data_IF_976295256440
#
_entry.id   IF_976295256440
#
_cell.length_a   1.000
_cell.length_b   1.000
_cell.length_c   1.000
_cell.angle_alpha   90.00
_cell.angle_beta   90.00
_cell.angle_gamma   90.00
#
_symmetry.space_group_name_H-M   'P 1'
#
loop_
_entity.id
_entity.type
_entity.pdbx_description
1 polymer ?
#
# COMPACT_ATOMS: atom_id res chain seq x y z
N UNK A 1 -1.19 -7.02 -15.56
CA UNK A 1 -1.80 -5.80 -14.35
C UNK A 1 -2.67 -4.94 -14.88
N UNK A 2 -3.28 -5.05 -15.99
CA UNK A 2 -4.29 -3.83 -16.71
C UNK A 2 -5.32 -3.66 -15.84
N UNK A 3 -5.95 -4.66 -15.27
CA UNK A 3 -7.60 -4.41 -14.16
C UNK A 3 -7.73 -3.81 -12.99
N UNK A 4 -6.16 -3.71 -12.21
CA UNK A 4 -5.93 -3.36 -10.68
C UNK A 4 -6.04 -1.61 -10.93
N UNK A 5 -5.91 -0.56 -11.96
CA UNK A 5 -5.34 0.16 -12.06
C UNK A 5 -6.02 1.17 -11.18
N UNK A 6 -7.32 1.04 -10.85
CA UNK A 6 -8.35 2.03 -9.76
C UNK A 6 -8.40 1.71 -8.78
N UNK A 7 -7.76 0.15 -8.55
CA UNK A 7 -7.57 -0.30 -7.24
C UNK A 7 -6.19 0.40 -6.39
N UNK A 8 -5.35 0.22 -7.02
CA UNK A 8 -3.49 0.98 -6.93
C UNK A 8 -4.31 2.48 -6.52
N UNK A 9 -4.87 3.29 -7.04
CA UNK A 9 -5.07 4.56 -7.12
C UNK A 9 -5.82 4.87 -5.90
N UNK A 10 -7.05 4.07 -5.88
CA UNK A 10 -7.54 3.93 -4.25
C UNK A 10 -7.14 3.74 -3.49
N UNK A 11 -5.95 2.60 -3.00
CA UNK A 11 -5.09 2.57 -2.10
C UNK A 11 -4.45 3.26 -1.63
N UNK A 12 -3.81 4.35 -3.16
CA UNK A 12 -3.13 5.52 -2.49
C UNK A 12 -3.65 6.92 -1.52
N UNK A 13 -5.08 6.88 -2.06
CA UNK A 13 -5.55 7.67 -1.78
C UNK A 13 -6.56 7.56 -0.51
N UNK A 14 -6.54 5.94 -0.06
CA UNK A 14 -7.47 5.86 0.92
C UNK A 14 -7.22 4.43 1.03
N UNK A 15 -5.79 4.79 1.85
CA UNK A 15 -4.93 3.09 2.31
C UNK A 15 -6.01 2.64 3.72
N UNK A 16 -6.16 1.57 4.44
CA UNK A 16 -6.48 0.92 5.29
C UNK A 16 -4.99 1.04 6.12
N UNK A 17 -3.61 0.95 5.76
CA UNK A 17 -2.74 1.22 6.48
C UNK A 17 -1.23 1.26 5.60
N UNK A 18 -0.39 2.45 5.64
CA UNK A 18 0.95 2.53 5.48
C UNK A 18 1.91 1.67 6.44
N UNK A 19 2.61 1.27 6.29
CA UNK A 19 4.09 0.43 6.70
C UNK A 19 5.56 0.94 5.55
N UNK A 20 6.14 1.07 6.79
CA UNK A 20 7.22 1.51 5.69
C UNK A 20 8.38 -0.04 5.25
N UNK A 21 9.19 0.55 4.20
CA UNK A 21 9.89 -0.33 3.63
C UNK A 21 10.98 -0.30 4.24
N UNK A 22 12.11 -1.28 3.39
CA UNK A 22 13.48 -1.49 3.93
C UNK A 22 14.59 -0.81 4.06
N UNK A 23 13.93 0.14 2.52
CA UNK A 23 15.12 1.08 1.74
C UNK A 23 14.61 2.72 1.62
N UNK A 24 13.37 3.47 2.60
CA UNK A 24 12.50 4.25 2.42
C UNK A 24 11.52 4.15 2.03
N UNK A 25 10.98 3.38 1.04
CA UNK A 25 9.73 3.14 0.60
C UNK A 25 8.69 2.67 1.41
N UNK A 26 6.99 3.20 1.03
CA UNK A 26 6.32 3.32 1.70
C UNK A 26 5.31 2.01 1.05
N UNK A 27 4.98 1.32 2.19
CA UNK A 27 3.59 0.29 1.62
C UNK A 27 2.44 0.37 1.96
N UNK A 28 1.49 0.80 0.82
CA UNK A 28 0.18 1.24 0.88
C UNK A 28 -0.55 -0.02 1.07
N UNK A 29 -1.65 -0.75 1.81
CA UNK A 29 -2.15 -1.58 1.68
C UNK A 29 -3.50 -1.29 1.99
N UNK A 30 -4.47 -2.04 1.37
CA UNK A 30 -6.22 -2.09 1.03
C UNK A 30 -6.36 -3.58 0.83
N UNK A 31 -7.66 -3.90 2.02
CA UNK A 31 -8.70 -4.92 1.60
C UNK A 31 -9.54 -4.52 0.46
N UNK A 32 -9.31 -5.56 -0.66
CA UNK A 32 -10.33 -5.23 -1.92
C UNK A 32 -10.93 -6.35 -1.84
N UNK A 33 -11.16 -7.31 -0.99
CA UNK A 33 -11.84 -8.47 -0.64
C UNK A 33 -11.87 -9.51 0.62
N UNK A 34 -12.51 -9.78 1.21
CA UNK A 34 -12.38 -10.92 2.81
C UNK A 34 -10.48 -11.60 1.84
N UNK A 35 -9.65 -11.53 3.03
CA UNK A 35 -8.32 -11.94 3.16
C UNK A 35 -7.47 -11.63 2.01
N UNK A 36 -7.77 -10.81 0.99
CA UNK A 36 -7.17 -10.07 0.05
C UNK A 36 -6.72 -8.84 -0.11
N UNK A 37 -5.61 -8.08 0.28
CA UNK A 37 -4.99 -7.38 0.19
C UNK A 37 -4.24 -6.96 -1.30
N UNK A 38 -4.72 -5.37 -1.80
CA UNK A 38 -3.50 -5.09 -2.50
C UNK A 38 -2.87 -4.22 -1.73
N UNK A 39 -1.57 -4.56 -2.01
CA UNK A 39 0.02 -3.86 -1.43
C UNK A 39 0.54 -2.90 -2.78
N UNK A 40 0.64 -1.73 -2.17
CA UNK A 40 1.10 -0.74 -3.45
C UNK A 40 2.49 -0.11 -2.48
N UNK A 41 3.61 -0.40 -3.44
CA UNK A 41 4.82 -0.16 -2.87
C UNK A 41 5.79 1.22 -3.53
N UNK A 42 5.25 2.53 -3.22
CA UNK A 42 5.90 3.55 -3.25
C UNK A 42 6.88 4.63 -2.77
N UNK A 43 7.34 5.21 -3.43
CA UNK A 43 8.31 6.78 -2.76
C UNK A 43 7.55 7.88 -3.24
N UNK A 44 7.66 8.93 -2.19
CA UNK A 44 6.92 10.49 -1.90
C UNK A 44 8.69 11.41 -2.53
N UNK A 45 8.65 11.66 -3.30
CA UNK A 45 9.77 12.67 -3.78
C UNK A 45 9.22 13.77 -3.06
N UNK A 46 8.19 14.13 -3.06
CA UNK A 46 8.09 15.82 -2.51
C UNK A 46 6.21 15.40 -2.05
N UNK A 47 5.72 16.81 -0.91
CA UNK A 47 4.48 16.85 -0.95
C UNK A 47 3.58 16.66 -2.13
N UNK A 48 3.68 16.58 -3.78
CA UNK A 48 3.42 16.40 -4.72
C UNK A 48 3.96 15.96 -5.59
N UNK A 49 4.99 14.59 -5.36
CA UNK A 49 5.37 14.21 -6.27
C UNK A 49 6.17 12.83 -5.92
N UNK A 50 6.35 11.75 -6.77
CA UNK A 50 6.79 10.48 -6.31
C UNK A 50 6.26 9.39 -7.09
N UNK A 51 6.33 8.02 -7.01
CA UNK A 51 6.39 6.84 -7.96
C UNK A 51 5.49 5.78 -7.63
N UNK A 52 5.04 5.12 -8.02
CA UNK A 52 4.41 3.75 -7.61
C UNK A 52 5.99 2.84 -8.06
N UNK A 53 6.40 2.67 -7.26
CA UNK A 53 7.76 1.25 -7.60
C UNK A 53 6.76 -0.30 -7.96
N UNK A 54 6.23 -0.88 -7.53
CA UNK A 54 5.41 -1.99 -7.60
C UNK A 54 4.10 -1.77 -7.33
N UNK A 55 2.68 -2.83 -7.27
CA UNK A 55 1.79 -3.07 -7.00
C UNK A 55 1.58 -4.84 -7.18
N UNK A 56 0.75 -5.19 -6.52
CA UNK A 56 0.82 -6.84 -6.09
C UNK A 56 -0.42 -7.07 -5.05
N UNK A 57 -1.07 -8.26 -5.90
CA UNK A 57 -2.16 -9.15 -4.55
C UNK A 57 -1.51 -9.83 -3.65
N UNK A 58 -2.12 -9.61 -2.05
CA UNK A 58 -1.56 -10.61 -1.12
C UNK A 58 -2.76 -10.99 -0.16
N UNK A 59 -2.54 -12.29 0.01
CA UNK A 59 -3.30 -13.06 1.11
C UNK A 59 -2.79 -12.82 2.67
N UNK A 60 -1.44 -12.57 2.62
CA UNK A 60 -0.37 -12.71 3.96
C UNK A 60 -0.84 -11.29 4.60
N UNK A 61 -1.82 -10.56 5.17
CA UNK A 61 -1.34 -9.37 6.07
C UNK A 61 -0.77 -9.78 7.17
N UNK A 62 -0.45 -10.68 7.66
CA UNK A 62 0.29 -10.85 9.44
C UNK A 62 1.81 -10.79 8.28
N UNK A 63 2.29 -10.42 7.44
CA UNK A 63 3.62 -10.37 7.28
C UNK A 63 3.95 -8.88 6.73
N UNK A 64 2.90 -8.02 6.46
CA UNK A 64 2.76 -6.60 6.37
C UNK A 64 2.95 -5.70 7.41
N UNK A 65 1.88 -6.70 8.94
CA UNK A 65 1.93 -6.42 10.06
C UNK A 65 3.06 -6.59 11.35
N UNK A 66 3.92 -7.16 10.19
CA UNK A 66 5.31 -7.27 11.43
C UNK A 66 6.19 -5.75 11.21
N UNK A 67 6.35 -5.14 10.13
CA UNK A 67 7.00 -4.18 9.73
C UNK A 67 6.08 -2.71 10.32
N UNK A 68 6.95 -1.82 10.52
CA UNK A 68 6.32 -0.60 11.04
C UNK A 68 5.39 -0.44 10.74
N UNK A 69 4.59 0.52 11.26
CA UNK A 69 3.26 0.99 10.75
C UNK A 69 3.36 2.34 10.98
N UNK A 70 3.38 3.55 9.85
CA UNK A 70 3.70 4.80 9.88
C UNK A 70 2.32 5.61 9.83
N UNK A 71 1.31 5.20 9.33
CA UNK A 71 -0.27 5.51 9.13
C UNK A 71 -0.95 4.55 9.71
N UNK A 72 -2.06 4.89 10.82
CA UNK A 72 -3.04 3.55 11.27
C UNK A 72 -4.37 3.87 10.18
N UNK A 73 -4.84 2.77 10.04
CA UNK A 73 -6.47 3.31 9.46
C UNK A 73 -7.12 4.38 9.68
N UNK A 74 -7.30 5.44 8.85
CA UNK A 74 -8.30 6.38 9.23
C UNK A 74 -9.98 5.25 9.11
N UNK A 75 -10.67 5.14 10.17
CA UNK A 75 -12.02 4.55 10.44
C UNK A 75 -13.27 5.72 9.81
#
# INVERSE_FOLDING_TARGET
MAGYYSEVLETLEDPDAIYEGGSGELLAAKEIQTDKYIVVVYKEISEKDGFVITAFLSSRRKQLERRRMVWPQQK
#
